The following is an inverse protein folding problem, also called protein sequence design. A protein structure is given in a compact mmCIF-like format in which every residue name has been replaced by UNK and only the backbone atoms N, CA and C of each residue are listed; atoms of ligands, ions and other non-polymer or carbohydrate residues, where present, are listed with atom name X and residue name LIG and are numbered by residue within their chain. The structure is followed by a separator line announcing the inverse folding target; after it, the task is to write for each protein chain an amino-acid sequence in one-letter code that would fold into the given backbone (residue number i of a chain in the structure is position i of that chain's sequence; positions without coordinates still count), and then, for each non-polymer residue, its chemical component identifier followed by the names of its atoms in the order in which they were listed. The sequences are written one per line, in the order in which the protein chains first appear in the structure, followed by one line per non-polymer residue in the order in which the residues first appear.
data_IF_548505567339
#
_entry.id   IF_548505567339
#
_cell.length_a   1.000
_cell.length_b   1.000
_cell.length_c   1.000
_cell.angle_alpha   90.00
_cell.angle_beta   90.00
_cell.angle_gamma   90.00
#
_symmetry.space_group_name_H-M   'P 1'
#
loop_
_entity.id
_entity.type
_entity.pdbx_description
1 polymer ?
#
# COMPACT_ATOMS: atom_id res chain seq x y z
N UNK A 1 -13.30 4.82 5.53
CA UNK A 1 -12.58 6.27 5.54
C UNK A 1 -13.64 7.39 5.60
N UNK A 2 -14.62 7.42 5.84
CA UNK A 2 -15.90 8.42 6.05
C UNK A 2 -15.78 9.71 6.55
N UNK A 3 -14.26 9.68 7.15
CA UNK A 3 -14.24 11.37 7.97
C UNK A 3 -12.99 11.81 7.88
N UNK A 4 -12.15 11.55 7.21
CA UNK A 4 -11.01 12.10 6.85
C UNK A 4 -11.13 13.22 5.93
N UNK A 5 -10.34 14.34 5.95
CA UNK A 5 -11.13 15.44 5.43
C UNK A 5 -9.80 15.84 4.90
N UNK A 6 -8.38 15.65 5.34
CA UNK A 6 -7.44 16.09 4.71
C UNK A 6 -6.48 15.23 4.46
N UNK A 7 -5.12 15.74 3.89
CA UNK A 7 -3.63 14.52 3.55
C UNK A 7 -3.77 14.18 5.00
N UNK A 8 -3.43 12.44 4.92
CA UNK A 8 -2.90 11.84 5.57
C UNK A 8 -1.94 10.67 4.92
N UNK A 9 -0.78 10.29 5.82
CA UNK A 9 -0.04 9.45 5.64
C UNK A 9 -0.62 7.76 6.12
N UNK A 10 -0.49 7.06 5.39
CA UNK A 10 -0.84 5.78 5.77
C UNK A 10 0.47 5.10 5.64
N UNK A 11 0.81 4.22 7.26
CA UNK A 11 2.19 3.39 6.85
C UNK A 11 1.85 2.14 7.26
N UNK A 12 1.88 1.24 5.92
CA UNK A 12 1.31 -0.32 6.09
C UNK A 12 2.26 -1.09 6.55
N UNK A 13 2.24 -2.38 7.53
CA UNK A 13 3.41 -3.29 7.68
C UNK A 13 3.04 -4.47 6.35
N UNK A 14 4.19 -4.74 5.97
CA UNK A 14 4.03 -5.68 4.80
C UNK A 14 3.71 -6.96 5.33
N UNK A 15 4.41 -7.28 6.52
CA UNK A 15 4.48 -8.22 7.25
C UNK A 15 2.67 -9.18 8.51
N UNK A 16 2.35 -9.97 8.17
CA UNK A 16 2.12 -10.60 9.66
C UNK A 16 2.77 -11.05 10.43
N UNK A 17 3.15 -10.15 11.56
CA UNK A 17 3.97 -9.96 12.80
C UNK A 17 3.80 -11.53 13.84
N UNK A 18 3.08 -12.46 13.47
CA UNK A 18 2.85 -14.15 14.04
C UNK A 18 2.71 -13.59 15.83
N UNK A 19 2.04 -14.49 16.08
CA UNK A 19 1.94 -14.40 17.61
C UNK A 19 0.44 -14.05 18.02
N UNK A 20 0.06 -13.80 18.91
CA UNK A 20 -1.14 -13.47 19.00
C UNK A 20 -1.70 -11.77 18.49
N UNK A 21 -1.41 -11.90 17.12
CA UNK A 21 -2.06 -10.70 16.39
C UNK A 21 -3.36 -11.07 15.77
N UNK A 22 -3.90 -10.08 14.70
CA UNK A 22 -5.24 -10.04 14.24
C UNK A 22 -4.75 -10.92 12.61
N UNK A 23 -5.08 -11.99 12.82
CA UNK A 23 -4.60 -12.80 11.67
C UNK A 23 -5.55 -12.65 10.76
N UNK A 24 -5.73 -11.64 9.55
CA UNK A 24 -6.70 -11.94 8.87
C UNK A 24 -7.08 -13.75 8.24
N UNK A 25 -8.18 -13.75 7.13
CA UNK A 25 -8.06 -15.12 5.77
C UNK A 25 -7.00 -15.17 4.98
N UNK A 26 -6.25 -14.03 4.96
CA UNK A 26 -4.82 -13.66 3.84
C UNK A 26 -3.77 -13.29 4.49
N UNK A 27 -2.69 -14.43 4.43
CA UNK A 27 -1.49 -13.49 4.73
C UNK A 27 -0.76 -12.19 4.67
N UNK A 28 -1.31 -11.62 3.73
CA UNK A 28 -1.05 -10.59 2.96
C UNK A 28 -2.00 -9.78 2.24
N UNK A 29 -2.91 -9.06 3.05
CA UNK A 29 -3.81 -8.53 2.21
C UNK A 29 -3.46 -6.62 1.31
N UNK A 30 -2.47 -6.36 1.56
CA UNK A 30 -1.80 -5.34 0.76
C UNK A 30 -2.98 -4.79 -0.60
N UNK A 31 -3.01 -5.63 -1.37
CA UNK A 31 -3.63 -5.02 -2.29
C UNK A 31 -4.79 -4.99 -1.95
N UNK A 32 -5.66 -5.29 -1.33
CA UNK A 32 -7.23 -4.85 -0.48
C UNK A 32 -7.05 -3.58 0.73
N UNK A 33 -5.98 -3.83 0.97
CA UNK A 33 -5.63 -2.50 2.17
C UNK A 33 -5.80 -1.19 1.07
N UNK A 34 -4.59 -1.16 0.44
CA UNK A 34 -4.55 -0.47 -0.99
C UNK A 34 -6.07 0.10 -2.09
N UNK A 35 -6.71 -0.86 -2.00
CA UNK A 35 -8.06 -0.90 -2.87
C UNK A 35 -8.79 -0.41 -1.89
N UNK A 36 -9.01 -0.15 -0.60
CA UNK A 36 -9.66 0.29 0.69
C UNK A 36 -9.17 1.70 0.72
N UNK A 37 -8.23 2.22 0.62
CA UNK A 37 -7.53 3.27 0.84
C UNK A 37 -7.77 4.57 -0.36
N UNK A 38 -7.20 3.78 -1.76
CA UNK A 38 -7.38 4.27 -3.10
C UNK A 38 -9.14 4.14 -3.55
N UNK A 39 -10.14 3.60 -2.91
CA UNK A 39 -11.70 3.73 -3.50
C UNK A 39 -11.94 5.30 -2.67
N UNK A 40 -11.22 5.66 -1.87
CA UNK A 40 -12.26 6.88 -1.21
C UNK A 40 -11.82 8.07 -2.05
N UNK A 41 -12.00 9.47 -1.81
CA UNK A 41 -11.78 10.94 -2.62
C UNK A 41 -10.09 10.90 -2.28
N UNK A 42 -9.72 11.08 -3.49
CA UNK A 42 -8.09 11.58 -3.35
C UNK A 42 -7.89 12.97 -2.14
N UNK A 43 -6.95 12.56 -1.26
CA UNK A 43 -7.07 13.98 -0.73
C UNK A 43 -5.57 14.51 -0.81
N UNK A 44 -5.17 13.85 -1.32
CA UNK A 44 -3.06 13.84 -1.15
C UNK A 44 -2.81 12.92 -0.37
N UNK A 45 -3.04 11.70 0.12
CA UNK A 45 -2.42 10.63 1.02
C UNK A 45 -1.24 10.34 0.37
N UNK A 46 -0.25 10.03 1.41
CA UNK A 46 0.82 9.72 1.31
C UNK A 46 0.59 8.02 1.94
N UNK A 47 0.91 7.23 1.05
CA UNK A 47 2.00 5.73 1.58
C UNK A 47 2.67 5.41 1.60
N UNK A 48 3.15 4.75 2.76
CA UNK A 48 4.12 3.94 3.16
C UNK A 48 3.90 2.23 3.26
N UNK A 49 4.73 1.55 2.32
CA UNK A 49 4.33 0.23 2.97
C UNK A 49 6.01 -0.50 2.96
N UNK A 50 6.09 -1.27 4.12
CA UNK A 50 6.99 -2.05 4.47
C UNK A 50 7.83 -2.86 3.56
N UNK A 51 8.88 -3.72 3.80
CA UNK A 51 9.24 -4.83 3.67
C UNK A 51 9.21 -4.87 2.07
N UNK A 52 9.90 -3.63 1.34
CA UNK A 52 9.90 -3.78 -0.31
C UNK A 52 10.61 -5.08 -0.58
N UNK A 53 11.43 -5.55 -0.08
CA UNK A 53 12.24 -7.10 -0.46
C UNK A 53 11.53 -8.02 -1.14
N UNK A 54 10.31 -8.28 0.10
CA UNK A 54 9.48 -9.55 -0.30
C UNK A 54 8.62 -9.01 -1.46
N UNK A 55 8.18 -7.85 -2.32
CA UNK A 55 7.59 -7.53 -3.46
C UNK A 55 8.15 -8.87 -4.93
N UNK A 56 8.06 -9.45 -5.06
CA UNK A 56 8.16 -10.59 -5.85
C UNK A 56 9.52 -11.49 -5.87
N UNK A 57 9.64 -11.76 -4.59
CA UNK A 57 10.16 -12.81 -3.85
C UNK A 57 9.36 -13.63 -2.67
N UNK A 58 8.28 -12.87 -2.19
CA UNK A 58 7.74 -13.83 -1.26
C UNK A 58 6.19 -14.11 -2.29
N UNK A 59 5.87 -15.36 -2.40
CA UNK A 59 4.54 -15.36 -3.13
C UNK A 59 3.38 -14.94 -2.35
N UNK A 60 3.45 -14.52 -1.02
CA UNK A 60 2.23 -13.28 -0.45
C UNK A 60 2.32 -12.15 -0.79
N UNK A 61 3.29 -11.70 -1.97
CA UNK A 61 3.30 -10.42 -2.25
C UNK A 61 3.11 -10.26 -3.83
N UNK A 62 2.52 -9.00 -4.48
CA UNK A 62 2.61 -8.84 -5.59
C UNK A 62 3.84 -8.11 -6.10
N UNK A 63 4.30 -8.69 -7.26
CA UNK A 63 5.87 -7.86 -7.38
C UNK A 63 5.56 -6.31 -7.85
N UNK A 64 6.94 -5.77 -8.21
CA UNK A 64 6.73 -3.96 -7.82
C UNK A 64 5.76 -3.64 -9.14
N UNK A 65 5.61 -4.47 -10.03
CA UNK A 65 4.89 -4.15 -11.58
C UNK A 65 3.56 -4.27 -11.30
N UNK A 66 3.28 -5.23 -10.60
CA UNK A 66 1.49 -5.71 -10.54
C UNK A 66 1.16 -4.72 -9.58
N UNK A 67 2.10 -4.53 -8.69
CA UNK A 67 1.82 -3.13 -7.64
C UNK A 67 1.27 -1.75 -8.21
N UNK A 68 2.80 -1.43 -8.88
CA UNK A 68 2.35 -0.05 -9.85
C UNK A 68 1.60 -0.15 -10.76
N UNK A 69 0.90 -0.88 -11.53
CA UNK A 69 -0.13 -1.42 -12.55
C UNK A 69 -1.46 -1.28 -11.84
N UNK A 70 -1.79 -1.80 -10.54
CA UNK A 70 -2.97 -1.51 -9.57
C UNK A 70 -3.04 -0.19 -9.30
N UNK A 71 -2.07 0.28 -8.11
CA UNK A 71 -2.10 2.06 -8.33
C UNK A 71 -2.40 2.80 -9.32
N UNK A 72 -2.08 2.42 -10.53
CA UNK A 72 -2.38 3.40 -11.69
C UNK A 72 -3.61 3.66 -12.48
N UNK A 73 -3.81 1.95 -12.36
CA UNK A 73 -5.92 1.85 -12.47
C UNK A 73 -6.54 2.51 -11.06
N UNK A 74 -6.03 2.89 -10.54
CA UNK A 74 -6.97 3.77 -9.44
C UNK A 74 -6.59 5.30 -9.36
N UNK A 75 -5.39 5.73 -9.48
CA UNK A 75 -4.73 6.88 -9.50
C UNK A 75 -3.82 7.49 -10.61
N UNK A 76 -4.32 8.62 -11.28
CA UNK A 76 -3.52 9.16 -12.35
C UNK A 76 -2.40 9.73 -12.04
N UNK A 77 -2.44 10.49 -10.89
CA UNK A 77 -1.39 12.01 -10.31
C UNK A 77 -0.59 11.37 -8.91
N UNK A 78 0.09 10.21 -9.10
CA UNK A 78 1.18 9.72 -7.83
C UNK A 78 2.45 9.06 -8.71
N UNK A 79 3.40 9.18 -7.86
CA UNK A 79 4.25 8.51 -8.05
C UNK A 79 4.83 7.52 -7.28
N UNK A 80 5.81 6.45 -7.55
CA UNK A 80 5.91 5.10 -6.81
C UNK A 80 7.32 5.16 -7.16
N UNK A 81 8.02 4.47 -5.47
CA UNK A 81 8.86 5.15 -5.69
C UNK A 81 9.65 3.62 -4.27
N UNK A 82 10.56 3.36 -4.59
CA UNK A 82 11.41 1.72 -3.89
C UNK A 82 12.41 2.53 -3.27
N UNK A 83 12.32 2.93 -1.95
CA UNK A 83 13.38 3.40 -1.14
C UNK A 83 13.64 2.80 0.47
N UNK A 84 14.98 2.50 1.09
CA UNK A 84 15.06 2.13 2.10
C UNK A 84 13.94 1.04 2.75
N UNK A 85 14.00 0.07 1.76
CA UNK A 85 13.10 -1.73 2.25
C UNK A 85 11.65 -0.72 2.13
N UNK A 86 11.08 0.04 1.79
CA UNK A 86 10.22 0.46 1.72
C UNK A 86 9.35 1.02 0.28
N UNK A 87 8.36 0.77 -0.20
CA UNK A 87 7.15 1.23 -1.10
C UNK A 87 6.74 2.39 -0.81
N UNK A 88 6.84 3.92 -1.26
CA UNK A 88 6.49 5.24 -0.89
C UNK A 88 5.29 5.51 -2.30
N UNK A 89 4.29 5.68 -2.02
CA UNK A 89 3.02 6.45 -2.75
C UNK A 89 2.87 7.92 -2.62
N UNK A 90 3.23 9.20 -3.48
CA UNK A 90 2.94 9.97 -3.25
C UNK A 90 2.32 10.40 -4.36
N UNK A 91 1.58 11.74 -3.79
CA UNK A 91 0.81 12.44 -4.82
C UNK A 91 1.43 13.23 -5.81
N UNK A 92 1.65 13.79 -6.96
CA UNK A 92 2.48 14.67 -7.90
C UNK A 92 1.71 15.89 -8.05
N UNK A 93 0.49 15.77 -7.75
CA UNK A 93 -0.38 17.37 -7.83
C UNK A 93 -0.32 18.07 -6.20
#
# INVERSE_FOLDING_TARGET
MKQLKQPALFWLDGHYSQGITARGDKDTPILEELDCILSYPDLGHVLIIDDARCFGTDPAYPNINELKSFIFNKRDYVEVSVQDDSIRIVPTK
#
